data_IF_110577039997
#
_entry.id   IF_110577039997
#
_cell.length_a   1.000
_cell.length_b   1.000
_cell.length_c   1.000
_cell.angle_alpha   90.00
_cell.angle_beta   90.00
_cell.angle_gamma   90.00
#
_symmetry.space_group_name_H-M   'P 1'
#
loop_
_entity.id
_entity.type
_entity.pdbx_description
1 polymer ?
#
# COMPACT_ATOMS: atom_id res chain seq x y z
N UNK A 1 10.73 32.90 3.69
CA UNK A 1 10.18 32.65 2.07
C UNK A 1 10.18 31.46 1.55
N UNK A 2 10.28 29.80 2.11
CA UNK A 2 10.84 28.82 1.55
C UNK A 2 10.36 28.59 -0.24
N UNK A 3 11.21 28.60 -1.04
CA UNK A 3 10.95 28.55 -2.33
C UNK A 3 10.25 27.30 -2.97
N UNK A 4 8.96 27.84 -3.55
CA UNK A 4 8.10 26.29 -4.32
C UNK A 4 9.20 25.34 -4.89
N UNK A 5 10.45 25.62 -5.04
CA UNK A 5 11.37 24.90 -6.20
C UNK A 5 12.09 23.64 -5.09
N UNK A 6 11.85 23.73 -3.38
CA UNK A 6 12.61 22.77 -2.44
C UNK A 6 11.48 21.49 -2.76
N UNK A 7 10.38 21.97 -3.07
CA UNK A 7 8.95 20.74 -2.99
C UNK A 7 8.97 19.65 -4.15
N UNK A 8 9.34 20.55 -5.20
CA UNK A 8 9.51 19.75 -6.68
C UNK A 8 10.56 18.77 -6.80
N UNK A 9 11.23 18.90 -6.23
CA UNK A 9 12.82 18.16 -5.86
C UNK A 9 12.49 16.58 -5.07
N UNK A 10 11.83 17.24 -3.68
CA UNK A 10 11.25 16.04 -3.12
C UNK A 10 10.09 14.88 -3.09
N UNK A 11 9.36 15.41 -4.57
CA UNK A 11 8.51 14.87 -5.03
C UNK A 11 8.95 13.69 -6.18
N UNK A 12 10.45 14.19 -7.01
CA UNK A 12 10.81 13.63 -7.99
C UNK A 12 11.69 12.73 -7.83
N UNK A 13 11.81 12.29 -6.57
CA UNK A 13 13.01 10.83 -5.82
C UNK A 13 11.73 9.48 -5.80
N UNK A 14 10.61 9.89 -5.62
CA UNK A 14 9.76 8.74 -5.42
C UNK A 14 8.87 8.63 -6.97
N UNK A 15 10.37 8.28 -7.83
CA UNK A 15 9.79 7.42 -9.00
C UNK A 15 9.27 6.31 -8.84
N UNK A 16 8.28 5.75 -9.68
CA UNK A 16 7.61 4.63 -10.33
C UNK A 16 8.55 3.34 -9.25
N UNK A 17 8.52 2.46 -8.74
CA UNK A 17 9.45 0.99 -8.41
C UNK A 17 9.40 0.58 -9.81
N UNK A 18 10.76 0.27 -10.22
CA UNK A 18 10.38 -0.49 -11.58
C UNK A 18 10.19 -1.74 -11.03
N UNK A 19 9.31 -2.45 -11.66
CA UNK A 19 8.71 -4.20 -11.71
C UNK A 19 9.94 -4.59 -12.14
N UNK A 20 11.21 -5.04 -11.34
CA UNK A 20 12.38 -5.40 -11.70
C UNK A 20 12.45 -6.62 -11.35
N UNK A 21 11.71 -7.52 -11.93
CA UNK A 21 11.37 -9.09 -11.78
C UNK A 21 12.55 -9.66 -11.83
N UNK A 22 14.06 -9.65 -10.65
CA UNK A 22 14.78 -10.33 -10.26
C UNK A 22 14.94 -11.82 -9.31
N UNK A 23 14.36 -12.91 -10.45
CA UNK A 23 13.83 -14.02 -9.22
C UNK A 23 15.33 -14.57 -8.75
N UNK A 24 15.71 -13.98 -7.41
CA UNK A 24 16.84 -14.11 -6.92
C UNK A 24 16.24 -15.31 -6.10
N UNK A 25 17.00 -16.71 -6.06
CA UNK A 25 16.23 -17.75 -4.98
C UNK A 25 17.69 -16.91 -3.95
N UNK A 26 16.59 -17.04 -2.57
CA UNK A 26 16.72 -17.48 -1.38
C UNK A 26 15.75 -17.47 -0.37
N UNK A 27 15.94 -18.75 0.26
CA UNK A 27 14.96 -18.98 1.52
C UNK A 27 14.31 -18.22 2.55
N UNK A 28 13.73 -17.30 1.74
CA UNK A 28 13.42 -16.01 3.48
C UNK A 28 11.96 -15.13 2.51
N UNK A 29 11.59 -15.92 1.72
CA UNK A 29 9.85 -15.40 1.53
C UNK A 29 9.21 -15.53 2.72
N UNK A 30 9.31 -14.11 3.21
CA UNK A 30 8.51 -12.91 3.61
C UNK A 30 7.56 -12.94 3.15
N UNK A 31 6.03 -13.34 2.50
CA UNK A 31 5.28 -13.94 2.00
C UNK A 31 5.09 -12.36 0.78
N UNK A 32 5.59 -12.00 -0.02
CA UNK A 32 5.53 -10.88 -0.75
C UNK A 32 4.50 -10.88 -1.06
N UNK A 33 3.59 -11.77 -1.53
CA UNK A 33 2.04 -11.29 -1.93
C UNK A 33 1.09 -10.24 -0.89
N UNK A 34 1.51 -10.65 0.32
CA UNK A 34 0.40 -10.03 1.25
C UNK A 34 1.05 -8.68 1.63
N UNK A 35 2.38 -8.22 1.31
CA UNK A 35 2.79 -7.23 1.46
C UNK A 35 2.68 -6.30 -0.08
N UNK A 36 2.78 -7.34 -0.96
CA UNK A 36 2.39 -6.26 -2.24
C UNK A 36 0.90 -5.98 -2.53
N UNK A 37 0.13 -7.30 -1.76
CA UNK A 37 -1.66 -6.60 -1.95
C UNK A 37 -1.77 -5.48 -1.13
N UNK A 38 -1.29 -4.84 0.20
CA UNK A 38 -1.48 -3.93 1.19
C UNK A 38 -1.32 -3.17 0.58
N UNK A 39 -0.08 -2.98 -0.55
CA UNK A 39 0.71 -1.66 -1.29
C UNK A 39 -0.86 -1.76 -2.26
N UNK A 40 -1.28 -2.55 -2.95
CA UNK A 40 -2.33 -2.18 -4.13
C UNK A 40 -3.49 -1.80 -3.10
N UNK A 41 -3.80 -2.34 -2.03
CA UNK A 41 -5.30 -1.46 -1.76
C UNK A 41 -4.78 0.08 -1.00
N UNK A 42 -3.86 0.20 -0.62
CA UNK A 42 -3.69 1.40 -0.41
C UNK A 42 -3.35 2.44 -1.77
N UNK A 43 -2.99 2.16 -2.10
CA UNK A 43 -2.95 2.96 -4.09
C UNK A 43 -4.17 2.91 -4.25
N UNK A 44 -4.97 1.62 -4.76
CA UNK A 44 -6.51 2.35 -4.59
C UNK A 44 -7.24 3.20 -4.06
N UNK A 45 -7.26 2.73 -2.33
CA UNK A 45 -7.57 4.01 -1.54
C UNK A 45 -7.67 5.28 -2.33
N UNK A 46 -6.00 5.44 -2.76
CA UNK A 46 -5.94 6.87 -2.55
C UNK A 46 -6.93 7.17 -4.15
N UNK A 47 -7.42 6.78 -4.95
CA UNK A 47 -7.75 6.85 -5.85
C UNK A 47 -9.32 7.42 -5.79
N UNK A 48 -9.78 6.56 -4.52
CA UNK A 48 -11.41 7.19 -4.24
C UNK A 48 -11.81 7.94 -3.18
N UNK A 49 -10.15 8.95 -2.87
CA UNK A 49 -10.71 9.83 -1.28
C UNK A 49 -11.23 11.21 -2.32
N UNK A 50 -10.60 11.80 -3.64
CA UNK A 50 -11.78 13.02 -4.29
C UNK A 50 -13.00 12.30 -4.48
N UNK A 51 -13.30 11.18 -5.82
CA UNK A 51 -14.94 10.92 -5.66
C UNK A 51 -15.41 11.09 -4.64
N UNK A 52 -15.12 10.56 -3.56
CA UNK A 52 -16.27 10.37 -2.07
C UNK A 52 -16.21 11.77 -1.46
N UNK A 53 -15.21 12.99 -1.40
CA UNK A 53 -15.22 14.32 -1.06
C UNK A 53 -16.26 15.01 -1.70
N UNK A 54 -15.96 14.87 -3.82
CA UNK A 54 -17.50 15.07 -4.38
C UNK A 54 -18.79 14.31 -4.41
N UNK A 55 -19.01 13.45 -3.11
CA UNK A 55 -20.33 12.92 -2.95
C UNK A 55 -20.86 11.78 -3.71
N UNK A 56 -19.28 11.33 -4.22
CA UNK A 56 -19.87 9.86 -5.17
C UNK A 56 -19.78 8.64 -3.64
N UNK A 57 -21.70 8.20 -3.81
CA UNK A 57 -21.71 6.80 -2.95
C UNK A 57 -20.85 6.03 -3.40
N UNK A 58 -20.50 5.34 -4.51
CA UNK A 58 -20.02 3.89 -5.01
C UNK A 58 -18.60 4.64 -4.68
N UNK A 59 -17.90 5.79 -4.64
CA UNK A 59 -16.67 5.51 -4.25
C UNK A 59 -16.50 5.51 -2.40
N UNK A 60 -17.43 5.78 -2.19
CA UNK A 60 -17.49 6.08 -0.92
C UNK A 60 -17.62 4.61 -0.17
N UNK A 61 -17.90 3.55 -0.71
CA UNK A 61 -18.29 2.55 -0.78
C UNK A 61 -17.29 1.59 -1.14
N UNK A 62 -16.45 1.26 -1.93
CA UNK A 62 -15.02 1.05 -2.65
C UNK A 62 -14.04 1.69 -1.37
N UNK A 63 -13.79 2.74 -1.26
CA UNK A 63 -13.48 3.50 0.13
C UNK A 63 -13.50 2.64 1.50
N UNK A 64 -14.83 2.68 2.15
CA UNK A 64 -15.09 1.51 3.34
C UNK A 64 -14.16 0.15 2.98
N UNK A 65 -14.88 -0.53 2.16
CA UNK A 65 -14.33 -1.84 1.50
C UNK A 65 -12.41 -2.15 1.89
N UNK A 66 -11.98 -1.21 1.04
CA UNK A 66 -10.85 -1.18 1.12
C UNK A 66 -9.91 -1.07 2.50
N UNK A 67 -10.29 -0.15 3.62
CA UNK A 67 -10.12 0.26 4.64
C UNK A 67 -10.15 -0.90 5.61
N UNK A 68 -11.88 -2.01 5.44
CA UNK A 68 -12.30 -3.25 6.01
C UNK A 68 -11.13 -3.97 5.13
N UNK A 69 -11.02 -4.05 4.09
CA UNK A 69 -9.87 -5.35 3.60
C UNK A 69 -8.27 -5.01 3.98
N UNK A 70 -7.66 -4.02 3.83
CA UNK A 70 -6.80 -4.05 4.23
C UNK A 70 -6.45 -4.03 6.26
N UNK A 71 -7.19 -3.66 7.04
CA UNK A 71 -7.56 -3.80 8.33
C UNK A 71 -7.12 -5.71 8.45
N UNK A 72 -7.90 -5.92 7.31
CA UNK A 72 -8.18 -7.81 7.90
C UNK A 72 -6.60 -8.20 7.29
N UNK A 73 -6.20 -7.70 6.34
CA UNK A 73 -4.85 -8.63 5.86
C UNK A 73 -3.54 -7.71 7.04
N UNK A 74 -3.71 -6.66 7.38
CA UNK A 74 -2.55 -6.66 8.60
C UNK A 74 -3.17 -7.38 9.57
N UNK A 75 -3.83 -7.67 10.18
CA UNK A 75 -4.59 -8.52 11.21
C UNK A 75 -4.00 -10.18 11.23
N UNK A 76 -3.42 -10.50 9.59
CA UNK A 76 -3.33 -11.63 9.23
C UNK A 76 -2.10 -12.07 9.15
N UNK A 77 -0.89 -10.90 8.32
CA UNK A 77 0.31 -10.60 8.58
C UNK A 77 0.74 -10.67 9.37
N UNK A 78 0.25 -9.87 10.93
CA UNK A 78 0.63 -9.65 12.50
C UNK A 78 0.60 -11.20 13.11
N UNK A 79 -0.23 -11.41 13.19
CA UNK A 79 -0.67 -12.99 13.64
C UNK A 79 0.51 -14.16 12.85
N UNK A 80 1.02 -14.02 11.77
CA UNK A 80 1.76 -14.90 10.89
C UNK A 80 3.08 -14.41 11.73
N UNK A 81 3.77 -13.37 11.53
CA UNK A 81 5.25 -13.01 12.35
C UNK A 81 5.07 -13.52 13.83
N UNK A 82 3.83 -13.34 14.36
CA UNK A 82 3.86 -13.80 15.88
C UNK A 82 4.12 -15.19 16.02
N UNK A 83 3.31 -16.02 14.98
CA UNK A 83 3.99 -17.54 14.94
C UNK A 83 4.93 -17.77 14.54
N UNK A 84 5.81 -17.18 13.44
CA UNK A 84 7.46 -17.39 12.81
C UNK A 84 8.27 -17.04 13.91
N UNK A 85 7.99 -16.42 14.69
CA UNK A 85 8.95 -15.52 16.23
C UNK A 85 9.19 -16.79 17.34
N UNK A 86 8.14 -17.67 17.29
CA UNK A 86 7.21 -18.35 17.92
C UNK A 86 8.24 -19.75 17.84
N UNK A 87 8.54 -20.20 16.49
CA UNK A 87 9.01 -21.51 15.99
C UNK A 87 10.53 -20.95 15.70
#
# INVERSE_FOLDING_TARGET
MATSSQYRQLLSDYGPPSLGYTQGTGNSQVPQSKYAELLAIIEELGKEIRPTYAGSKSAMERLKRGIIHARGLVRECLAETERNARS
#
